data_IF_744583423441
#
_entry.id   IF_744583423441
#
_cell.length_a   1.000
_cell.length_b   1.000
_cell.length_c   1.000
_cell.angle_alpha   90.00
_cell.angle_beta   90.00
_cell.angle_gamma   90.00
#
_symmetry.space_group_name_H-M   'P 1'
#
loop_
_entity.id
_entity.type
_entity.pdbx_description
1 polymer ?
#
# COMPACT_ATOMS: atom_id res chain seq x y z
N UNK A 1 -16.15 -2.62 -24.22
CA UNK A 1 -14.44 -1.85 -24.01
C UNK A 1 -13.64 -1.58 -22.37
N UNK A 2 -12.65 -2.14 -22.41
CA UNK A 2 -12.30 -2.30 -20.60
C UNK A 2 -12.19 -0.47 -21.05
N UNK A 3 -12.34 0.36 -19.60
CA UNK A 3 -11.95 1.95 -19.73
C UNK A 3 -10.29 1.96 -19.76
N UNK A 4 -10.15 3.11 -20.21
CA UNK A 4 -8.79 3.64 -19.43
C UNK A 4 -8.42 4.00 -18.75
N UNK A 5 -7.10 3.85 -18.36
CA UNK A 5 -6.36 4.86 -16.75
C UNK A 5 -7.36 5.96 -16.09
N UNK A 6 -7.54 6.83 -17.20
CA UNK A 6 -8.11 7.97 -17.28
C UNK A 6 -9.40 7.99 -16.86
N UNK A 7 -10.22 6.68 -17.32
CA UNK A 7 -11.82 6.76 -17.52
C UNK A 7 -11.73 6.44 -16.15
N UNK A 8 -11.01 5.20 -15.82
CA UNK A 8 -10.90 4.68 -14.56
C UNK A 8 -11.13 5.76 -13.30
N UNK A 9 -9.59 6.50 -12.72
CA UNK A 9 -9.44 7.39 -11.95
C UNK A 9 -10.72 8.97 -11.81
N UNK A 10 -10.84 9.27 -13.03
CA UNK A 10 -12.01 10.10 -13.10
C UNK A 10 -13.28 9.37 -12.67
N UNK A 11 -13.72 8.73 -12.73
CA UNK A 11 -14.80 7.65 -12.47
C UNK A 11 -15.19 7.07 -11.23
N UNK A 12 -13.47 6.86 -10.80
CA UNK A 12 -13.13 7.08 -8.80
C UNK A 12 -13.20 7.49 -8.06
N UNK A 13 -13.14 9.16 -8.56
CA UNK A 13 -12.47 9.92 -7.50
C UNK A 13 -13.68 11.10 -7.62
N UNK A 14 -14.56 10.23 -9.29
CA UNK A 14 -15.78 11.20 -8.88
C UNK A 14 -15.54 13.22 -9.60
N UNK A 15 -16.58 13.32 -9.20
CA UNK A 15 -16.33 15.41 -9.35
C UNK A 15 -15.70 15.88 -7.93
N UNK A 16 -15.98 15.38 -7.25
CA UNK A 16 -15.26 16.03 -6.04
C UNK A 16 -14.27 15.31 -5.33
N UNK A 17 -13.67 14.55 -5.93
CA UNK A 17 -12.59 14.07 -5.68
C UNK A 17 -12.12 13.03 -4.39
N UNK A 18 -13.72 12.33 -4.45
CA UNK A 18 -13.66 11.72 -3.40
C UNK A 18 -14.16 10.03 -3.82
N UNK A 19 -13.12 9.08 -3.28
CA UNK A 19 -13.56 7.85 -3.71
C UNK A 19 -14.25 6.78 -3.00
N UNK A 20 -14.71 7.46 -1.63
CA UNK A 20 -15.45 6.52 -0.42
C UNK A 20 -15.28 7.33 0.72
N UNK A 21 -16.65 6.52 1.50
CA UNK A 21 -16.53 7.13 2.88
C UNK A 21 -17.16 6.47 3.72
N UNK A 22 -17.14 6.18 4.69
CA UNK A 22 -17.98 6.04 6.02
C UNK A 22 -18.31 6.77 7.06
N UNK A 23 -18.96 6.58 8.56
CA UNK A 23 -19.07 7.28 9.42
C UNK A 23 -17.68 7.95 9.96
N UNK A 24 -17.08 7.41 10.12
CA UNK A 24 -15.62 7.46 10.25
C UNK A 24 -14.21 8.17 9.12
N UNK A 25 -14.38 8.07 8.14
CA UNK A 25 -13.21 8.04 7.27
C UNK A 25 -13.29 8.20 6.45
N UNK A 26 -12.65 9.34 5.28
CA UNK A 26 -12.69 9.50 4.05
C UNK A 26 -10.98 9.24 3.24
N UNK A 27 -11.61 8.27 1.78
CA UNK A 27 -10.83 8.32 1.10
C UNK A 27 -11.41 9.38 -0.29
N UNK A 28 -10.03 9.79 -0.57
CA UNK A 28 -9.76 11.09 -1.36
C UNK A 28 -8.80 11.07 -2.24
N UNK A 29 -8.72 11.95 -3.23
CA UNK A 29 -7.42 12.46 -4.21
C UNK A 29 -6.50 13.29 -2.83
N UNK A 30 -5.56 13.21 -3.05
CA UNK A 30 -4.26 13.84 -2.43
C UNK A 30 -4.32 15.10 -2.89
N UNK A 31 -4.18 16.02 -1.42
CA UNK A 31 -4.32 17.91 -1.31
C UNK A 31 -3.00 18.41 -1.61
N UNK A 32 -2.70 19.44 -1.58
CA UNK A 32 -0.86 20.02 -1.68
C UNK A 32 -1.20 20.09 0.01
N UNK A 33 -1.65 20.68 0.80
CA UNK A 33 -1.65 19.93 2.71
C UNK A 33 -1.83 18.85 2.92
N UNK A 34 -1.57 17.74 2.22
CA UNK A 34 -1.35 16.45 2.93
C UNK A 34 0.29 15.76 2.54
N UNK A 35 0.58 16.81 1.51
CA UNK A 35 2.52 16.67 1.18
C UNK A 35 3.06 16.33 2.51
N UNK A 36 3.01 17.71 3.09
CA UNK A 36 4.48 17.09 4.20
C UNK A 36 4.06 16.50 5.07
N UNK A 37 2.65 15.93 5.46
CA UNK A 37 2.60 14.57 5.98
C UNK A 37 3.04 13.42 6.09
N UNK A 38 2.34 12.99 4.46
CA UNK A 38 3.05 12.23 3.38
C UNK A 38 4.65 12.24 3.71
N UNK A 39 5.32 12.82 3.87
CA UNK A 39 6.43 13.09 3.31
C UNK A 39 7.33 12.97 5.03
N UNK A 40 6.60 13.51 5.79
CA UNK A 40 6.82 12.92 7.41
C UNK A 40 6.90 11.53 8.11
N UNK A 41 5.87 10.85 7.79
CA UNK A 41 5.51 9.61 7.44
C UNK A 41 6.15 9.06 7.14
N UNK A 42 6.57 9.26 5.53
CA UNK A 42 8.03 8.03 4.65
C UNK A 42 9.45 8.56 5.70
N UNK A 43 9.62 9.48 5.94
CA UNK A 43 11.01 10.29 6.74
C UNK A 43 10.69 8.94 7.91
N UNK A 44 9.82 9.01 8.65
CA UNK A 44 9.79 8.54 10.32
C UNK A 44 9.73 6.71 9.73
N UNK A 45 8.84 6.33 8.87
CA UNK A 45 8.83 4.65 8.47
C UNK A 45 9.97 3.99 7.87
N UNK A 46 10.64 4.97 6.90
CA UNK A 46 11.57 4.16 6.37
C UNK A 46 12.80 4.99 6.48
N UNK A 47 13.75 4.18 7.18
CA UNK A 47 15.01 5.08 7.48
C UNK A 47 16.50 5.88 6.35
N UNK A 48 15.99 4.89 5.56
CA UNK A 48 16.56 5.24 3.71
C UNK A 48 16.12 6.55 3.46
N UNK A 49 14.57 6.94 3.41
CA UNK A 49 14.24 8.00 3.24
C UNK A 49 14.75 9.19 3.87
N UNK A 50 15.05 9.14 4.96
CA UNK A 50 15.07 9.71 6.37
C UNK A 50 16.54 10.42 5.59
N UNK A 51 17.44 9.82 5.34
CA UNK A 51 18.45 10.27 5.17
C UNK A 51 18.50 10.31 3.63
N UNK A 52 18.04 10.20 2.79
CA UNK A 52 17.84 11.13 1.55
C UNK A 52 17.23 12.56 1.96
N UNK A 53 15.98 12.61 2.88
CA UNK A 53 15.26 14.27 2.68
C UNK A 53 15.94 15.07 3.51
N UNK A 54 16.96 14.22 4.32
CA UNK A 54 18.08 15.25 5.23
C UNK A 54 19.04 15.98 4.41
N UNK A 55 19.38 14.98 3.54
CA UNK A 55 20.33 15.47 2.42
C UNK A 55 20.45 17.03 1.93
N UNK A 56 21.73 17.43 1.09
CA UNK A 56 21.35 18.69 0.77
C UNK A 56 20.53 18.73 -1.27
N UNK A 57 19.96 17.15 -1.14
CA UNK A 57 19.11 16.52 -2.29
C UNK A 57 17.74 16.37 -1.52
N UNK A 58 17.41 17.11 -0.63
CA UNK A 58 16.34 16.46 0.06
C UNK A 58 14.78 16.98 -0.52
N UNK A 59 15.14 18.50 -1.03
CA UNK A 59 13.49 18.59 -1.48
C UNK A 59 13.44 18.45 -2.98
N UNK A 60 14.90 18.25 -3.69
CA UNK A 60 14.58 17.12 -5.28
C UNK A 60 13.85 15.87 -4.91
N UNK A 61 14.50 15.20 -4.23
CA UNK A 61 14.02 13.76 -4.01
C UNK A 61 12.50 13.39 -3.42
N UNK A 62 11.92 14.89 -2.49
CA UNK A 62 10.69 14.46 -2.51
C UNK A 62 9.53 15.40 -3.45
N UNK A 63 10.19 16.17 -4.57
CA UNK A 63 9.38 16.26 -5.62
C UNK A 63 9.62 15.38 -6.40
N UNK A 64 10.48 14.64 -6.64
CA UNK A 64 10.94 13.22 -7.61
C UNK A 64 9.99 11.91 -7.17
N UNK A 65 9.63 12.12 -5.99
CA UNK A 65 8.86 10.75 -4.89
C UNK A 65 7.41 11.16 -5.34
N UNK A 66 7.04 12.65 -5.03
CA UNK A 66 5.89 12.87 -5.35
C UNK A 66 5.30 13.00 -6.69
N UNK A 67 6.51 13.16 -7.58
CA UNK A 67 5.74 12.72 -9.11
C UNK A 67 5.52 11.28 -9.74
N UNK A 68 6.03 10.60 -8.65
CA UNK A 68 6.73 8.83 -9.20
C UNK A 68 5.21 8.53 -8.48
N UNK A 69 4.64 9.01 -7.41
CA UNK A 69 3.75 8.68 -6.20
C UNK A 69 1.88 9.14 -6.97
N UNK A 70 2.13 10.04 -7.57
CA UNK A 70 1.42 10.87 -8.64
C UNK A 70 1.21 10.47 -9.68
N UNK A 71 1.48 9.19 -10.41
CA UNK A 71 2.02 8.34 -11.61
C UNK A 71 0.35 7.86 -11.98
N UNK A 72 0.34 7.85 -13.86
CA UNK A 72 -0.98 6.97 -13.98
C UNK A 72 -1.42 5.93 -13.23
N UNK A 73 0.20 5.19 -13.17
CA UNK A 73 -0.12 3.88 -12.99
C UNK A 73 -0.54 2.97 -11.41
N UNK A 74 -0.85 4.13 -10.34
CA UNK A 74 -1.07 4.01 -9.21
C UNK A 74 -2.64 4.87 -9.09
N UNK A 75 -3.66 4.22 -8.71
CA UNK A 75 -4.99 5.12 -7.69
C UNK A 75 -4.45 5.26 -6.58
N UNK A 76 -3.73 6.44 -6.08
CA UNK A 76 -3.92 7.06 -4.55
C UNK A 76 -4.68 7.77 -3.69
N UNK A 77 -5.27 7.12 -2.39
CA UNK A 77 -5.94 7.75 -1.89
C UNK A 77 -5.57 8.29 -0.33
N UNK A 78 -5.46 9.62 -0.32
CA UNK A 78 -5.51 10.02 0.92
C UNK A 78 -6.37 9.39 2.40
N UNK A 79 -6.27 8.89 3.13
CA UNK A 79 -7.10 8.73 4.26
C UNK A 79 -7.09 9.88 5.67
N UNK A 80 -8.35 10.06 5.39
CA UNK A 80 -8.83 11.22 6.45
C UNK A 80 -9.82 10.87 7.61
N UNK A 81 -9.17 11.20 8.76
CA UNK A 81 -10.09 11.25 9.65
C UNK A 81 -11.61 12.24 9.88
N UNK A 82 -12.84 11.88 9.68
CA UNK A 82 -13.96 12.84 8.88
C UNK A 82 -14.22 14.38 10.33
N UNK A 83 -13.82 13.83 11.65
CA UNK A 83 -13.99 13.86 12.35
C UNK A 83 -13.23 15.59 12.95
N UNK A 84 -12.06 15.69 12.80
CA UNK A 84 -10.96 16.71 12.77
C UNK A 84 -9.80 16.71 11.15
N UNK A 85 -10.37 16.52 10.42
CA UNK A 85 -10.05 16.39 8.88
C UNK A 85 -8.07 15.77 8.96
N UNK A 86 -7.89 15.10 9.74
CA UNK A 86 -6.50 14.61 10.06
C UNK A 86 -6.23 13.45 9.26
N UNK A 87 -4.57 13.68 8.26
CA UNK A 87 -5.10 12.83 7.54
C UNK A 87 -4.06 11.38 8.19
N UNK A 88 -4.65 10.77 8.56
CA UNK A 88 -3.97 9.16 9.09
C UNK A 88 -3.08 8.52 8.05
N UNK A 89 -2.99 8.62 6.37
CA UNK A 89 -1.99 8.01 6.08
C UNK A 89 -2.69 7.92 5.08
N UNK A 90 -2.06 6.60 3.46
CA UNK A 90 -2.38 6.32 2.54
C UNK A 90 -3.52 4.84 2.31
N UNK A 91 -3.81 4.58 1.06
CA UNK A 91 -4.30 3.40 0.50
C UNK A 91 -3.98 3.48 -1.06
N UNK A 92 -4.18 2.85 -1.60
CA UNK A 92 -3.20 2.60 -3.04
C UNK A 92 -3.81 1.44 -3.87
N UNK A 93 -3.83 1.18 -4.80
CA UNK A 93 -4.43 0.63 -6.10
C UNK A 93 -3.02 0.71 -7.48
N UNK A 94 -2.26 -0.42 -7.31
CA UNK A 94 -0.88 -0.47 -7.50
C UNK A 94 -1.05 -0.97 -9.23
N UNK A 95 -0.55 -0.68 -10.64
CA UNK A 95 -1.21 -1.48 -11.73
C UNK A 95 -2.42 -1.34 -12.15
N UNK A 96 -3.44 -0.52 -11.64
CA UNK A 96 -4.80 -0.81 -11.73
C UNK A 96 -5.97 -0.56 -12.70
N UNK A 97 -4.61 0.38 -13.63
CA UNK A 97 -4.75 -0.32 -15.03
C UNK A 97 -5.47 -1.19 -16.26
N UNK A 98 -4.35 -2.20 -15.41
CA UNK A 98 -4.15 -3.19 -15.87
C UNK A 98 -5.55 -4.18 -15.76
N UNK A 99 -6.47 -4.46 -14.88
CA UNK A 99 -7.68 -4.44 -14.60
C UNK A 99 -7.92 -6.18 -14.01
N UNK A 100 -6.52 -6.91 -13.89
CA UNK A 100 -6.67 -8.76 -13.69
C UNK A 100 -7.03 -8.54 -12.36
N UNK A 101 -5.96 -7.51 -11.43
CA UNK A 101 -5.39 -8.19 -10.02
C UNK A 101 -4.60 -6.50 -9.66
N UNK A 102 -5.43 -5.38 -9.48
CA UNK A 102 -4.71 -4.73 -8.68
C UNK A 102 -4.04 -5.18 -7.35
N UNK A 103 -2.53 -4.35 -7.01
CA UNK A 103 -2.28 -4.82 -5.67
C UNK A 103 -2.56 -3.80 -5.19
N UNK A 104 -3.15 -4.09 -3.60
CA UNK A 104 -3.83 -3.15 -2.59
C UNK A 104 -2.10 -2.68 -1.85
N UNK A 105 -2.12 -1.49 -1.36
CA UNK A 105 -1.33 -0.91 -0.60
C UNK A 105 -1.94 -0.30 0.70
N UNK A 106 -1.49 0.14 1.60
CA UNK A 106 -1.61 0.95 2.80
C UNK A 106 -0.28 1.37 3.64
N UNK A 107 -0.15 2.47 4.20
CA UNK A 107 0.24 2.80 5.05
C UNK A 107 -0.13 3.95 5.73
N UNK A 108 -0.40 3.77 7.56
CA UNK A 108 -0.90 4.44 8.16
C UNK A 108 0.23 5.39 8.98
N UNK A 109 0.00 6.34 9.39
CA UNK A 109 1.10 7.37 10.17
C UNK A 109 1.12 6.43 11.72
N UNK A 110 1.70 6.75 12.12
CA UNK A 110 2.62 5.74 13.54
C UNK A 110 1.38 5.88 14.52
N UNK A 111 0.63 7.48 14.85
CA UNK A 111 -0.39 7.21 16.11
C UNK A 111 -2.08 6.76 15.63
N UNK A 112 -2.29 6.83 14.43
CA UNK A 112 -3.45 6.13 14.02
C UNK A 112 -3.27 4.22 13.76
N UNK A 113 -2.10 4.07 13.56
CA UNK A 113 -1.64 2.34 13.67
C UNK A 113 -2.64 1.96 14.65
N UNK A 114 -2.72 0.92 14.82
CA UNK A 114 -3.45 -0.31 15.48
C UNK A 114 -5.07 -0.26 16.17
N UNK A 115 -5.34 0.73 15.51
CA UNK A 115 -6.61 1.45 15.95
C UNK A 115 -7.89 0.98 14.94
N UNK A 116 -7.62 -0.30 14.46
CA UNK A 116 -8.40 -0.67 13.24
C UNK A 116 -9.13 -0.51 11.59
N UNK A 117 -8.36 1.11 11.31
CA UNK A 117 -8.49 1.97 10.20
C UNK A 117 -8.19 1.40 9.14
N UNK A 118 -7.34 0.31 9.14
CA UNK A 118 -6.76 -0.68 7.93
C UNK A 118 -7.18 -1.42 7.41
N UNK A 119 -8.36 -2.32 8.01
CA UNK A 119 -9.96 -3.24 7.70
C UNK A 119 -11.08 -2.34 6.54
N UNK A 120 -11.65 -1.09 7.09
CA UNK A 120 -12.84 -0.13 6.76
C UNK A 120 -11.84 -0.02 5.72
N UNK A 121 -10.70 0.62 5.57
CA UNK A 121 -9.67 1.80 4.22
C UNK A 121 -10.02 1.07 3.36
N UNK A 122 -9.09 -0.78 3.44
CA UNK A 122 -8.90 -1.39 2.04
C UNK A 122 -10.50 -1.68 1.69
N UNK A 123 -11.24 -1.99 2.87
CA UNK A 123 -12.69 -2.28 2.40
C UNK A 123 -13.20 -1.53 1.56
N UNK A 124 -13.40 -0.06 1.70
CA UNK A 124 -14.21 0.90 0.94
C UNK A 124 -13.27 1.10 -0.46
N UNK A 125 -11.82 0.71 -0.65
CA UNK A 125 -10.95 1.01 -1.25
C UNK A 125 -11.37 -0.17 -2.52
N UNK A 126 -11.55 -0.94 -1.95
CA UNK A 126 -12.10 -2.71 -3.12
C UNK A 126 -13.26 -2.48 -3.45
N UNK A 127 -14.35 -1.83 -2.84
CA UNK A 127 -15.63 -1.80 -3.05
C UNK A 127 -15.35 -0.64 -4.04
N UNK A 128 -15.26 0.27 -3.98
CA UNK A 128 -15.36 1.74 -4.71
C UNK A 128 -14.65 0.90 -6.18
N UNK A 129 -13.52 0.73 -6.37
CA UNK A 129 -12.47 -0.07 -7.66
C UNK A 129 -13.60 -1.31 -8.19
N UNK A 130 -14.31 -1.79 -7.38
CA UNK A 130 -15.32 -3.02 -7.91
C UNK A 130 -16.52 -2.34 -8.90
N UNK A 131 -16.88 -1.34 -7.66
CA UNK A 131 -17.83 -0.41 -8.53
C UNK A 131 -17.92 0.05 -10.01
N UNK A 132 -16.44 0.85 -9.58
CA UNK A 132 -16.11 1.01 -11.29
C UNK A 132 -15.87 0.18 -12.27
N UNK A 133 -14.94 -0.40 -12.13
CA UNK A 133 -14.07 -1.73 -13.05
C UNK A 133 -15.39 -2.89 -13.51
N UNK A 134 -16.00 -3.62 -12.29
CA UNK A 134 -16.10 -5.10 -12.21
C UNK A 134 -14.94 -5.70 -11.50
N UNK A 135 -13.73 -5.25 -11.37
CA UNK A 135 -13.10 -6.16 -10.98
C UNK A 135 -13.07 -6.54 -9.62
N UNK A 136 -13.05 -8.15 -9.30
CA UNK A 136 -13.17 -8.90 -8.17
C UNK A 136 -11.55 -9.13 -7.53
N UNK A 137 -10.96 -9.49 -8.38
CA UNK A 137 -9.77 -9.68 -7.63
C UNK A 137 -8.54 -8.65 -6.99
N UNK A 138 -8.06 -9.03 -6.46
CA UNK A 138 -6.94 -8.47 -5.56
C UNK A 138 -5.77 -8.59 -5.37
N UNK A 139 -4.76 -8.26 -5.37
CA UNK A 139 -3.49 -9.31 -4.71
C UNK A 139 -3.08 -8.08 -3.68
N UNK A 140 -2.09 -8.52 -2.79
CA UNK A 140 -1.20 -7.69 -1.93
C UNK A 140 -0.06 -8.61 -1.64
N UNK A 141 0.77 -8.21 -1.85
CA UNK A 141 2.32 -8.70 -1.22
C UNK A 141 2.82 -7.95 0.23
N UNK A 142 3.36 -9.09 0.84
CA UNK A 142 4.06 -8.33 2.70
C UNK A 142 5.13 -9.24 2.60
N UNK A 143 5.81 -8.48 3.46
CA UNK A 143 7.03 -8.94 4.24
C UNK A 143 6.63 -9.62 5.09
N UNK A 144 7.45 -10.73 4.90
CA UNK A 144 7.00 -12.05 6.57
C UNK A 144 7.23 -11.25 8.27
N UNK A 145 8.22 -10.10 7.85
CA UNK A 145 8.12 -9.39 9.48
C UNK A 145 7.30 -8.30 9.44
N UNK A 146 6.09 -8.45 8.67
CA UNK A 146 5.20 -7.37 9.17
C UNK A 146 4.18 -8.02 9.21
N UNK A 147 3.88 -8.66 10.74
CA UNK A 147 2.97 -9.13 11.42
C UNK A 147 1.35 -8.23 11.50
N UNK A 148 1.14 -7.01 11.33
CA UNK A 148 -0.02 -6.09 11.82
C UNK A 148 -0.66 -6.37 10.05
N UNK A 149 0.41 -5.82 8.89
CA UNK A 149 -0.15 -6.42 7.35
C UNK A 149 -0.47 -7.98 7.44
N UNK A 150 0.16 -8.91 7.70
CA UNK A 150 -0.53 -10.26 7.63
C UNK A 150 -1.69 -10.31 8.33
N UNK A 151 -1.63 -10.20 9.18
CA UNK A 151 -2.64 -9.67 10.34
C UNK A 151 -4.43 -9.50 9.50
N UNK A 152 -4.09 -7.94 9.04
CA UNK A 152 -4.89 -7.38 8.40
C UNK A 152 -5.23 -8.12 7.12
N UNK A 153 -4.43 -8.81 6.29
CA UNK A 153 -4.61 -9.14 4.93
C UNK A 153 -4.98 -10.61 5.09
N UNK A 154 -5.16 -11.37 6.15
CA UNK A 154 -6.16 -12.14 6.68
C UNK A 154 -7.89 -11.92 6.86
N UNK A 155 -7.35 -10.56 7.93
CA UNK A 155 -9.24 -10.05 8.13
C UNK A 155 -9.76 -9.95 7.51
N UNK A 156 -8.99 -9.15 6.19
CA UNK A 156 -9.54 -9.35 4.52
C UNK A 156 -9.66 -9.98 4.07
N UNK A 157 -9.46 -11.33 4.40
CA UNK A 157 -10.41 -12.32 3.67
C UNK A 157 -9.34 -13.06 2.63
N UNK A 158 -7.65 -12.16 2.44
CA UNK A 158 -6.85 -12.77 1.95
C UNK A 158 -6.57 -14.04 1.78
N UNK A 159 -6.29 -14.98 0.97
CA UNK A 159 -5.87 -16.32 0.73
C UNK A 159 -4.31 -16.43 0.09
N UNK A 160 -3.63 -17.10 0.68
CA UNK A 160 -2.40 -17.48 0.69
C UNK A 160 -2.14 -17.86 -0.92
N UNK A 161 -1.56 -17.20 -1.34
CA UNK A 161 -1.16 -17.95 -3.46
C UNK A 161 0.57 -18.30 -3.57
N UNK A 162 1.45 -17.87 -2.20
CA UNK A 162 2.72 -18.53 -2.43
C UNK A 162 3.38 -17.19 -1.87
N UNK A 163 4.70 -17.27 -2.66
CA UNK A 163 5.75 -16.24 -2.63
C UNK A 163 6.11 -15.43 -3.50
N UNK A 164 6.16 -14.37 -3.62
CA UNK A 164 6.72 -13.29 -4.62
C UNK A 164 7.93 -12.65 -4.32
N UNK A 165 8.65 -12.56 -5.35
CA UNK A 165 9.80 -11.98 -5.67
C UNK A 165 9.42 -10.43 -4.93
N UNK A 166 11.23 -9.94 -4.12
CA UNK A 166 11.19 -8.47 -4.20
C UNK A 166 10.81 -8.09 -4.79
N UNK A 167 10.01 -6.52 -4.98
CA UNK A 167 9.71 -5.35 -5.98
C UNK A 167 11.52 -5.27 -6.81
N UNK A 168 11.80 -5.04 -7.71
CA UNK A 168 12.92 -4.59 -8.16
C UNK A 168 12.96 -2.92 -7.94
N UNK A 169 13.82 -3.00 -6.92
CA UNK A 169 14.04 -1.52 -6.39
C UNK A 169 15.17 -0.75 -7.23
N UNK A 170 15.51 0.73 -7.37
CA UNK A 170 16.15 0.86 -8.44
C UNK A 170 17.87 1.08 -7.07
N UNK A 171 18.81 0.79 -8.13
CA UNK A 171 20.27 0.18 -7.58
C UNK A 171 20.46 0.70 -6.41
N UNK A 172 20.05 2.12 -5.91
CA UNK A 172 20.73 3.07 -4.48
C UNK A 172 20.01 2.56 -3.74
N UNK A 173 18.53 1.91 -3.61
CA UNK A 173 17.85 1.65 -2.42
C UNK A 173 17.74 0.39 -2.38
N UNK A 174 18.32 -0.76 -2.86
CA UNK A 174 18.87 -1.95 -3.56
C UNK A 174 19.95 -2.58 -2.16
N UNK A 175 20.46 -1.26 -1.78
CA UNK A 175 21.50 -1.74 -0.69
C UNK A 175 21.09 -1.85 0.83
N UNK A 176 19.56 -1.23 1.07
CA UNK A 176 18.91 -1.67 1.90
C UNK A 176 18.06 -3.09 2.03
N UNK A 177 18.25 -3.93 1.57
CA UNK A 177 17.69 -4.96 1.75
C UNK A 177 18.88 -6.28 1.60
N UNK A 178 19.46 -6.11 2.51
CA UNK A 178 20.52 -7.80 3.13
C UNK A 178 19.63 -8.41 3.08
N UNK A 179 19.84 -9.70 2.50
CA UNK A 179 19.51 -10.73 2.59
C UNK A 179 19.95 -11.59 3.84
N UNK A 180 20.30 -10.73 5.15
CA UNK A 180 20.32 -11.00 5.91
C UNK A 180 19.16 -10.88 7.20
N UNK A 181 18.15 -10.27 6.55
CA UNK A 181 16.84 -9.89 7.17
C UNK A 181 16.52 -10.88 8.11
N UNK A 182 15.91 -10.38 9.34
CA UNK A 182 15.77 -11.28 10.54
C UNK A 182 14.89 -12.20 10.09
N UNK A 183 14.82 -13.39 10.54
CA UNK A 183 12.81 -14.28 10.06
C UNK A 183 11.99 -14.15 11.72
N UNK A 184 11.05 -14.03 11.41
CA UNK A 184 10.07 -13.50 12.38
C UNK A 184 9.69 -14.84 13.43
N UNK A 185 9.39 -14.82 14.52
CA UNK A 185 9.45 -15.97 15.66
C UNK A 185 8.63 -17.38 14.84
N UNK A 186 7.84 -16.87 14.15
CA UNK A 186 6.63 -17.66 13.41
C UNK A 186 7.30 -18.45 11.83
N UNK A 187 7.86 -18.36 11.36
CA UNK A 187 8.75 -18.39 10.12
C UNK A 187 8.50 -19.99 9.85
N UNK A 188 8.76 -20.95 10.70
CA UNK A 188 7.92 -22.28 10.39
C UNK A 188 6.86 -22.32 9.69
N UNK A 189 5.67 -21.59 10.71
CA UNK A 189 4.28 -21.33 10.49
C UNK A 189 4.04 -20.99 8.94
N UNK A 190 4.72 -20.14 8.81
CA UNK A 190 4.62 -18.74 7.44
C UNK A 190 5.52 -19.84 6.37
N UNK A 191 6.51 -20.51 6.53
CA UNK A 191 6.95 -21.06 5.18
C UNK A 191 5.99 -22.13 4.75
N UNK A 192 5.48 -22.97 6.03
CA UNK A 192 4.76 -23.95 5.29
C UNK A 192 3.17 -23.30 4.64
N UNK A 193 2.62 -22.40 5.33
CA UNK A 193 1.60 -21.70 4.91
C UNK A 193 1.81 -21.07 3.41
N UNK A 194 2.87 -20.16 3.22
CA UNK A 194 2.98 -20.36 1.75
C UNK A 194 4.04 -20.38 0.99
N UNK A 195 3.89 -22.12 1.33
CA UNK A 195 4.67 -23.28 0.16
C UNK A 195 6.03 -22.65 0.07
N UNK A 196 6.67 -21.85 1.05
CA UNK A 196 8.38 -22.16 0.92
C UNK A 196 9.15 -23.60 1.27
N UNK A 197 10.17 -23.54 0.52
CA UNK A 197 11.00 -24.51 0.55
C UNK A 197 12.12 -25.09 1.95
N UNK A 198 11.70 -23.66 2.86
CA UNK A 198 12.76 -23.65 4.05
C UNK A 198 12.18 -22.17 4.40
N UNK A 199 12.32 -21.61 5.92
CA UNK A 199 11.61 -20.66 6.88
C UNK A 199 13.16 -19.80 6.19
N UNK A 200 13.94 -19.80 5.35
CA UNK A 200 15.50 -18.71 5.09
C UNK A 200 14.87 -18.31 3.83
N UNK A 201 14.32 -18.79 3.13
CA UNK A 201 13.45 -18.39 1.88
C UNK A 201 12.49 -17.70 1.79
N UNK A 202 12.01 -16.93 3.10
CA UNK A 202 11.20 -16.08 3.02
C UNK A 202 11.91 -14.86 3.37
N UNK A 203 13.05 -14.45 3.86
CA UNK A 203 13.91 -13.53 3.79
C UNK A 203 14.11 -13.06 2.48
N UNK A 204 13.83 -13.09 1.08
CA UNK A 204 14.17 -13.28 0.13
C UNK A 204 12.50 -12.67 -0.70
N UNK A 205 11.79 -12.89 -0.04
CA UNK A 205 10.50 -12.95 -0.41
C UNK A 205 9.54 -11.82 -0.15
N UNK A 206 8.07 -12.01 -0.44
CA UNK A 206 7.12 -11.13 -0.53
C UNK A 206 6.35 -12.63 0.29
N UNK A 207 5.53 -12.43 0.94
CA UNK A 207 4.09 -13.04 1.39
C UNK A 207 2.77 -12.65 -0.03
N UNK A 208 2.53 -13.76 -0.85
CA UNK A 208 1.70 -13.14 -1.92
C UNK A 208 0.15 -13.53 -1.22
N UNK A 209 -0.82 -12.51 -0.74
CA UNK A 209 -2.25 -13.13 -0.71
C UNK A 209 -3.48 -12.40 -2.24
N UNK A 210 -3.98 -13.33 -2.33
CA UNK A 210 -5.22 -13.40 -3.23
C UNK A 210 -6.17 -12.57 -2.32
N UNK A 211 -7.21 -11.86 -2.94
CA UNK A 211 -8.61 -11.32 -2.79
C UNK A 211 -9.69 -11.74 -3.78
N UNK A 212 -10.57 -12.30 -3.27
CA UNK A 212 -11.88 -12.52 -4.49
C UNK A 212 -13.43 -11.93 -3.60
N UNK A 213 -13.58 -10.60 -4.70
CA UNK A 213 -14.80 -10.17 -3.69
C UNK A 213 -16.63 -10.21 -4.42
#
# INVERSE_FOLDING_TARGET
MPLSADEIRQSFFGEHGIAAENSEYLLRQFLPKDRDAYFDDIRNTQPACKWLFESEHGEEARRLLWEIFNTPKNLICAVIHKADDAYCGFCDLQSFAEQSAPELGIALIKDYQHQGIGFPTLSMLMERYTQVTGCRTFISRVKPLNAPSIGLMRKLGGIPQGMASLPEMPCDFALAIDGNMPLPDNADALAAEFGASSPDELRNHMLLFQFNR
#
